data_IF_275484496926
#
_entry.id   IF_275484496926
#
_cell.length_a   1.000
_cell.length_b   1.000
_cell.length_c   1.000
_cell.angle_alpha   90.00
_cell.angle_beta   90.00
_cell.angle_gamma   90.00
#
_symmetry.space_group_name_H-M   'P 1'
#
loop_
_entity.id
_entity.type
_entity.pdbx_description
1 polymer ?
#
# COMPACT_ATOMS: atom_id res chain seq x y z
N UNK A 1 -4.98 -41.27 8.82
CA UNK A 1 -3.87 -39.91 8.88
C UNK A 1 -2.47 -40.01 9.13
N UNK A 2 -1.72 -39.91 7.99
CA UNK A 2 -0.62 -39.96 8.13
C UNK A 2 -0.29 -38.09 8.28
N UNK A 3 1.16 -38.06 9.13
CA UNK A 3 1.72 -36.24 9.11
C UNK A 3 2.15 -35.82 8.17
N UNK A 4 2.05 -36.26 6.81
CA UNK A 4 1.67 -35.68 5.24
C UNK A 4 0.61 -34.94 5.01
N UNK A 5 -0.62 -36.26 5.58
CA UNK A 5 -1.69 -35.61 4.93
C UNK A 5 -1.99 -34.37 5.50
N UNK A 6 -1.54 -34.81 7.17
CA UNK A 6 -2.47 -33.53 8.17
C UNK A 6 -1.49 -32.06 8.33
N UNK A 7 -0.18 -32.16 7.41
CA UNK A 7 0.56 -31.05 7.07
C UNK A 7 -0.33 -30.47 5.53
N UNK A 8 -0.60 -30.94 4.77
CA UNK A 8 -1.25 -30.68 3.49
C UNK A 8 -2.34 -29.98 4.04
N UNK A 9 -3.81 -30.74 5.02
CA UNK A 9 -4.78 -30.20 4.82
C UNK A 9 -4.60 -28.88 5.73
N UNK A 10 -3.47 -28.67 6.61
CA UNK A 10 -3.28 -27.04 7.45
C UNK A 10 -3.08 -26.44 6.55
N UNK A 11 -1.92 -26.68 5.66
CA UNK A 11 -1.23 -26.01 4.19
C UNK A 11 -2.68 -25.23 3.91
N UNK A 12 -3.71 -26.14 2.70
CA UNK A 12 -4.84 -25.84 1.87
C UNK A 12 -5.83 -25.30 3.21
N UNK A 13 -6.29 -25.53 4.54
CA UNK A 13 -6.65 -24.38 5.12
C UNK A 13 -6.20 -22.67 5.26
N UNK A 14 -4.85 -22.96 5.41
CA UNK A 14 -4.26 -21.42 5.73
C UNK A 14 -4.14 -20.76 4.25
N UNK A 15 -3.88 -21.10 3.52
CA UNK A 15 -3.94 -21.05 2.01
C UNK A 15 -5.51 -20.28 1.40
N UNK A 16 -6.55 -21.07 1.84
CA UNK A 16 -7.81 -20.46 1.88
C UNK A 16 -8.48 -19.50 2.41
N UNK A 17 -7.87 -19.54 3.70
CA UNK A 17 -8.34 -18.75 4.40
C UNK A 17 -7.62 -17.04 3.67
N UNK A 18 -6.79 -16.96 3.13
CA UNK A 18 -5.72 -15.83 2.77
C UNK A 18 -6.13 -15.64 1.16
N UNK A 19 -6.80 -16.67 0.25
CA UNK A 19 -6.79 -16.67 -1.07
C UNK A 19 -9.12 -16.15 -0.99
N UNK A 20 -9.39 -16.59 -0.08
CA UNK A 20 -10.84 -16.70 -0.14
C UNK A 20 -11.09 -15.52 0.42
N UNK A 21 -10.60 -14.09 0.34
CA UNK A 21 -10.76 -12.78 1.27
C UNK A 21 -11.02 -12.84 2.45
N UNK A 22 -11.68 -13.00 3.23
CA UNK A 22 -12.40 -13.47 4.61
C UNK A 22 -11.18 -13.19 5.56
N UNK A 23 -10.26 -13.69 5.47
CA UNK A 23 -9.40 -12.75 6.33
C UNK A 23 -8.22 -11.36 6.23
N UNK A 24 -9.00 -11.10 5.01
CA UNK A 24 -8.04 -9.39 3.93
C UNK A 24 -9.70 -8.80 4.67
N UNK A 25 -10.44 -9.53 4.19
CA UNK A 25 -11.68 -8.62 4.67
C UNK A 25 -11.68 -7.82 5.92
N UNK A 26 -11.69 -8.96 6.73
CA UNK A 26 -11.76 -8.70 8.61
C UNK A 26 -10.64 -7.60 8.76
N UNK A 27 -9.34 -7.81 8.28
CA UNK A 27 -7.98 -7.05 8.68
C UNK A 27 -8.25 -5.42 7.92
N UNK A 28 -9.37 -5.48 7.03
CA UNK A 28 -9.80 -3.99 6.35
C UNK A 28 -10.45 -3.33 7.20
N UNK A 29 -11.41 -4.56 7.87
CA UNK A 29 -12.37 -3.87 8.52
C UNK A 29 -11.99 -3.26 10.02
N UNK A 30 -10.71 -3.42 10.54
CA UNK A 30 -10.21 -2.86 11.53
C UNK A 30 -8.22 -2.65 11.81
N UNK A 31 -7.99 -2.12 10.87
CA UNK A 31 -6.67 -1.62 10.50
C UNK A 31 -5.85 -1.33 11.65
N UNK A 32 -6.28 -0.46 12.61
CA UNK A 32 -5.67 0.12 13.50
C UNK A 32 -5.59 -1.48 14.87
N UNK A 33 -6.31 -2.13 14.79
CA UNK A 33 -6.15 -3.33 15.54
C UNK A 33 -5.02 -4.22 14.79
N UNK A 34 -4.81 -4.36 13.58
CA UNK A 34 -3.88 -5.41 12.92
C UNK A 34 -2.74 -5.06 12.55
N UNK A 35 -2.95 -3.40 11.81
CA UNK A 35 -1.46 -2.98 11.36
C UNK A 35 -1.16 -2.20 12.04
N UNK A 36 0.26 -1.78 12.33
CA UNK A 36 0.88 -1.12 12.97
C UNK A 36 1.33 -0.32 12.15
N UNK A 37 0.63 1.30 12.21
CA UNK A 37 1.46 2.67 11.95
C UNK A 37 2.23 3.45 12.18
N UNK A 38 3.49 3.60 11.62
CA UNK A 38 4.32 4.29 12.08
C UNK A 38 4.30 5.96 11.54
N UNK A 39 4.18 7.04 12.05
CA UNK A 39 4.48 8.13 10.90
C UNK A 39 5.66 8.37 10.40
N UNK A 40 7.06 7.34 10.69
CA UNK A 40 8.04 7.87 10.62
C UNK A 40 8.46 7.72 9.12
N UNK A 41 7.62 6.53 8.79
CA UNK A 41 7.53 5.45 7.20
C UNK A 41 7.61 6.52 6.27
N UNK A 42 6.23 7.39 5.89
CA UNK A 42 6.48 8.58 4.65
C UNK A 42 7.72 9.28 4.68
N UNK A 43 8.02 9.61 6.04
CA UNK A 43 9.20 10.44 6.01
C UNK A 43 10.26 9.91 5.66
N UNK A 44 10.86 8.67 5.78
CA UNK A 44 12.10 7.93 5.68
C UNK A 44 11.74 7.35 3.61
N UNK A 45 10.81 7.10 3.58
CA UNK A 45 10.22 7.21 2.06
C UNK A 45 10.50 8.14 1.14
N UNK A 46 10.46 9.62 1.75
CA UNK A 46 10.44 10.65 0.95
C UNK A 46 12.10 11.10 0.87
N UNK A 47 12.71 10.99 2.08
CA UNK A 47 14.01 10.84 1.65
C UNK A 47 15.02 10.09 1.05
N UNK A 48 14.77 8.65 1.26
CA UNK A 48 15.33 7.79 0.25
C UNK A 48 14.86 7.90 -1.03
N UNK A 49 13.86 8.53 -1.62
CA UNK A 49 13.47 8.98 -3.26
C UNK A 49 13.91 10.09 -3.60
N UNK A 50 14.86 11.22 -2.66
CA UNK A 50 15.26 12.46 -2.95
C UNK A 50 17.16 11.93 -3.83
N UNK A 51 17.38 11.07 -3.46
CA UNK A 51 18.67 10.51 -2.98
C UNK A 51 18.82 9.04 -4.47
N UNK A 52 17.60 8.31 -4.50
CA UNK A 52 17.19 7.12 -5.06
C UNK A 52 16.25 6.87 -5.61
N UNK A 53 15.69 5.97 -6.63
CA UNK A 53 14.76 5.11 -6.84
C UNK A 53 14.05 4.59 -6.09
N UNK A 54 12.78 4.46 -5.54
CA UNK A 54 12.45 3.14 -4.46
C UNK A 54 11.00 2.92 -5.40
N UNK A 55 11.15 1.61 -5.43
CA UNK A 55 10.09 0.68 -5.66
C UNK A 55 9.34 -0.45 -4.79
N UNK A 56 8.04 -0.65 -4.76
CA UNK A 56 7.69 -2.15 -4.14
C UNK A 56 7.17 -3.15 -5.29
N UNK A 57 7.29 -4.14 -4.54
CA UNK A 57 7.57 -5.32 -5.57
C UNK A 57 6.94 -6.05 -4.30
N UNK A 58 5.36 -6.64 -3.99
CA UNK A 58 5.06 -7.62 -3.46
C UNK A 58 3.84 -8.69 -3.97
N UNK A 59 3.45 -9.83 -3.07
CA UNK A 59 2.72 -11.05 -3.86
C UNK A 59 1.56 -10.78 -3.45
N UNK A 60 1.15 -9.67 -2.75
CA UNK A 60 -0.73 -9.13 -2.59
C UNK A 60 -0.94 -8.30 -3.98
N UNK A 61 -2.45 -8.82 -3.89
CA UNK A 61 -3.23 -8.01 -5.02
C UNK A 61 -3.52 -6.88 -4.82
N UNK A 62 -3.93 -5.58 -6.07
CA UNK A 62 -3.66 -4.41 -5.84
C UNK A 62 -4.56 -3.99 -5.29
N UNK A 63 -5.93 -4.15 -5.00
CA UNK A 63 -6.87 -3.76 -4.25
C UNK A 63 -6.67 -4.04 -2.46
N UNK A 64 -5.52 -5.16 -1.90
CA UNK A 64 -5.58 -4.75 -0.68
C UNK A 64 -4.40 -4.31 -0.57
N UNK A 65 -3.14 -3.97 -1.42
CA UNK A 65 -2.50 -3.13 -1.39
C UNK A 65 -2.45 -1.95 -1.36
N UNK A 66 -3.49 -1.61 -1.75
CA UNK A 66 -4.20 0.09 -2.10
C UNK A 66 -5.05 0.32 -0.89
N UNK A 67 -5.51 -0.44 -0.35
CA UNK A 67 -6.31 -0.24 1.35
C UNK A 67 -4.87 -0.07 2.11
N UNK A 68 -4.17 -0.79 2.38
CA UNK A 68 -2.98 -1.15 3.62
C UNK A 68 -2.26 0.29 3.03
N UNK A 69 -1.66 0.23 1.76
CA UNK A 69 -0.52 1.52 1.71
C UNK A 69 -1.41 3.17 1.77
N UNK A 70 -2.64 2.92 1.59
CA UNK A 70 -3.63 4.24 1.79
C UNK A 70 -3.23 4.59 3.38
N UNK A 71 -3.67 3.47 3.89
CA UNK A 71 -3.60 3.43 5.64
C UNK A 71 -2.45 3.75 6.27
N UNK A 72 -1.03 3.23 5.58
CA UNK A 72 -0.07 3.52 6.50
C UNK A 72 0.43 4.92 5.60
N UNK A 73 0.65 5.23 4.92
CA UNK A 73 0.82 6.67 3.97
C UNK A 73 0.05 7.65 4.04
N UNK A 74 -0.73 7.35 3.79
CA UNK A 74 -2.12 8.79 3.71
C UNK A 74 -2.61 9.26 5.90
N UNK A 75 -2.14 10.09 5.88
CA UNK A 75 -1.79 10.94 6.81
C UNK A 75 -3.06 11.58 6.96
N UNK A 76 -4.36 10.82 7.28
CA UNK A 76 -5.65 10.97 8.35
C UNK A 76 -5.18 11.73 9.25
N UNK A 77 -5.57 13.32 8.82
CA UNK A 77 -5.94 13.92 9.67
C UNK A 77 -6.88 13.49 11.32
N UNK A 78 -6.25 12.88 12.44
CA UNK A 78 -6.84 13.03 14.03
C UNK A 78 -6.67 14.19 13.93
N UNK A 79 -7.46 15.15 13.86
CA UNK A 79 -7.51 16.61 14.06
C UNK A 79 -9.08 16.36 14.19
N UNK A 80 -9.87 15.61 15.59
CA UNK A 80 -10.90 15.90 16.11
C UNK A 80 -11.03 16.77 16.98
N UNK A 81 -11.13 18.00 16.00
CA UNK A 81 -11.67 18.81 16.85
C UNK A 81 -12.82 18.77 17.28
N UNK A 82 -12.89 18.61 18.81
CA UNK A 82 -14.16 17.96 19.30
C UNK A 82 -15.36 19.57 19.06
N UNK A 83 -16.52 19.81 18.58
CA UNK A 83 -17.62 20.78 18.94
C UNK A 83 -17.23 21.04 20.39
N UNK A 84 -16.05 21.43 20.94
CA UNK A 84 -16.82 22.19 22.63
C UNK A 84 -17.75 23.45 22.22
N UNK A 85 -18.54 23.22 23.26
CA UNK A 85 -19.86 24.04 23.42
C UNK A 85 -19.34 25.69 23.39
N UNK A 86 -19.99 26.54 22.55
CA UNK A 86 -19.86 27.79 22.41
C UNK A 86 -19.82 28.62 24.08
N UNK A 87 -18.51 29.12 24.27
CA UNK A 87 -19.07 30.13 24.87
C UNK A 87 -18.26 31.96 24.24
N UNK A 88 -19.17 32.90 24.67
CA UNK A 88 -18.62 34.07 24.38
C UNK A 88 -17.76 34.75 24.99
N UNK A 89 -16.66 35.61 23.94
CA UNK A 89 -15.85 36.69 24.63
C UNK A 89 -14.66 36.68 25.15
N UNK A 90 -13.76 36.70 24.25
CA UNK A 90 -12.54 37.55 25.01
C UNK A 90 -11.65 37.99 23.88
N UNK A 91 -11.17 39.16 24.18
CA UNK A 91 -9.85 40.05 23.32
C UNK A 91 -8.85 39.42 22.76
N UNK A 92 -8.69 40.07 21.79
CA UNK A 92 -7.62 39.59 20.70
C UNK A 92 -6.18 39.46 21.44
N UNK A 93 -5.33 38.41 21.16
CA UNK A 93 -4.11 38.14 21.72
C UNK A 93 -3.25 37.92 19.87
N UNK A 94 -2.26 38.96 19.64
CA UNK A 94 -1.63 38.26 18.61
C UNK A 94 -0.13 37.63 19.00
N UNK A 95 -0.44 36.54 19.10
CA UNK A 95 1.22 35.74 19.54
C UNK A 95 0.54 34.49 19.40
N UNK A 96 0.99 33.63 17.97
CA UNK A 96 1.15 32.21 17.86
C UNK A 96 2.21 32.27 16.53
N UNK A 97 3.12 31.07 16.91
CA UNK A 97 3.88 30.90 15.28
C UNK A 97 2.96 30.27 14.35
N UNK A 98 2.99 30.69 12.89
CA UNK A 98 1.62 30.08 12.18
C UNK A 98 1.44 28.76 11.90
N UNK A 99 0.70 27.68 12.08
CA UNK A 99 0.83 26.40 12.16
C UNK A 99 1.22 26.79 11.03
N UNK A 100 2.72 25.52 10.77
CA UNK A 100 3.11 24.93 9.14
C UNK A 100 2.30 24.67 8.38
N UNK A 101 2.25 24.64 7.10
CA UNK A 101 0.95 24.13 6.62
C UNK A 101 1.12 22.41 6.23
N UNK A 102 -0.03 22.29 6.32
CA UNK A 102 -0.43 20.58 6.84
C UNK A 102 0.39 19.71 5.75
N UNK A 103 1.16 19.04 5.42
CA UNK A 103 1.60 18.42 4.30
C UNK A 103 0.37 18.27 3.54
N UNK A 104 0.13 18.48 2.49
CA UNK A 104 -1.40 18.12 1.17
C UNK A 104 -0.77 16.30 1.28
N UNK A 105 -2.20 16.48 1.92
CA UNK A 105 -1.80 14.63 1.30
C UNK A 105 -1.55 14.39 0.34
N UNK A 106 -0.86 13.16 -0.11
CA UNK A 106 0.21 12.76 -1.66
C UNK A 106 -0.56 11.27 -1.20
N UNK A 107 -0.96 11.20 -2.48
CA UNK A 107 -1.13 9.44 -2.63
C UNK A 107 -0.05 8.84 -2.02
N UNK A 108 -0.35 7.62 -1.40
CA UNK A 108 0.76 6.75 -1.34
C UNK A 108 1.71 5.93 -2.53
N UNK A 109 0.94 6.14 -3.89
CA UNK A 109 1.94 5.81 -5.02
C UNK A 109 2.74 6.59 -5.34
N UNK A 110 2.67 7.84 -5.05
CA UNK A 110 3.64 8.53 -5.21
C UNK A 110 4.70 8.50 -4.32
N UNK A 111 5.25 7.85 -3.18
CA UNK A 111 6.83 7.72 -2.80
C UNK A 111 7.22 6.45 -3.49
N UNK A 112 6.62 5.68 -4.41
CA UNK A 112 7.08 4.85 -5.11
C UNK A 112 7.48 5.36 -6.73
N UNK A 113 8.43 4.89 -7.61
CA UNK A 113 9.16 4.93 -8.68
C UNK A 113 8.45 4.26 -9.95
N UNK A 114 8.45 2.72 -9.06
CA UNK A 114 7.58 1.94 -9.99
C UNK A 114 7.01 0.61 -8.37
N UNK A 115 5.68 0.16 -9.26
CA UNK A 115 4.63 -0.81 -7.84
C UNK A 115 4.29 -1.44 -9.06
N UNK A 116 4.77 -3.20 -8.47
CA UNK A 116 4.60 -4.42 -8.98
C UNK A 116 4.07 -5.21 -7.87
N UNK A 117 2.40 -5.06 -7.93
CA UNK A 117 1.74 -6.12 -7.23
C UNK A 117 2.04 -8.17 -7.82
N UNK A 118 1.37 -8.79 -7.10
CA UNK A 118 0.90 -10.10 -7.48
C UNK A 118 2.58 -11.05 -8.17
N UNK A 119 3.78 -10.46 -7.48
CA UNK A 119 5.11 -10.48 -8.63
C UNK A 119 4.80 -12.40 -8.19
N UNK A 120 4.32 -13.24 -7.06
CA UNK A 120 4.68 -14.71 -7.20
C UNK A 120 6.45 -14.95 -6.26
N UNK A 121 6.64 -14.16 -6.13
CA UNK A 121 7.83 -14.22 -5.52
C UNK A 121 7.97 -16.03 -4.40
N UNK A 122 8.77 -16.89 -4.75
CA UNK A 122 10.11 -16.35 -5.44
C UNK A 122 10.13 -16.38 -6.87
N UNK A 123 9.04 -17.02 -7.60
CA UNK A 123 8.98 -16.81 -9.02
C UNK A 123 9.44 -15.88 -9.69
N UNK A 124 9.30 -14.84 -9.13
CA UNK A 124 9.72 -13.43 -9.63
C UNK A 124 11.06 -13.20 -10.18
N UNK A 125 12.10 -14.04 -9.18
CA UNK A 125 13.25 -13.63 -9.26
C UNK A 125 13.99 -15.04 -10.27
N UNK A 126 12.88 -15.57 -10.66
CA UNK A 126 13.36 -16.52 -11.82
C UNK A 126 12.93 -16.21 -13.17
N UNK A 127 11.72 -17.17 -13.78
CA UNK A 127 11.06 -16.95 -15.09
C UNK A 127 10.18 -15.63 -15.17
N UNK A 128 9.82 -15.35 -13.44
CA UNK A 128 8.71 -14.53 -13.46
C UNK A 128 7.43 -14.94 -13.71
N UNK A 129 6.91 -14.06 -14.09
CA UNK A 129 4.80 -14.11 -14.91
C UNK A 129 4.95 -12.90 -16.29
N UNK A 130 3.70 -13.07 -16.93
CA UNK A 130 3.63 -12.16 -17.78
C UNK A 130 3.20 -10.67 -16.86
N UNK A 131 3.95 -9.92 -17.15
CA UNK A 131 3.46 -8.48 -17.14
C UNK A 131 2.51 -7.75 -17.61
N UNK A 132 1.53 -7.56 -17.08
CA UNK A 132 0.61 -6.38 -16.75
C UNK A 132 0.43 -5.27 -16.27
N UNK A 133 -0.66 -4.33 -16.80
CA UNK A 133 -0.72 -3.32 -16.26
C UNK A 133 -2.03 -3.08 -15.30
N UNK A 134 -2.02 -2.56 -14.22
CA UNK A 134 -3.16 -2.41 -13.46
C UNK A 134 -4.04 -0.99 -13.94
N UNK A 135 -5.26 -1.14 -13.95
CA UNK A 135 -6.39 -0.10 -13.88
C UNK A 135 -6.61 0.22 -12.23
N UNK A 136 -5.99 0.95 -11.71
CA UNK A 136 -6.02 2.38 -10.52
C UNK A 136 -7.03 2.24 -10.23
N UNK A 137 -8.12 2.81 -10.99
CA UNK A 137 -9.66 3.19 -10.73
C UNK A 137 -10.68 1.80 -10.52
N UNK A 138 -10.47 1.03 -11.31
CA UNK A 138 -11.20 -0.09 -10.46
C UNK A 138 -10.46 -1.96 -10.18
N UNK A 139 -9.37 -1.60 -9.95
CA UNK A 139 -8.64 -2.67 -9.27
C UNK A 139 -7.88 -3.75 -10.66
N UNK A 140 -8.88 -3.82 -11.48
CA UNK A 140 -8.59 -4.28 -12.63
C UNK A 140 -7.00 -4.67 -13.49
N UNK A 141 -6.80 -5.81 -13.89
CA UNK A 141 -5.66 -6.02 -14.94
C UNK A 141 -6.54 -5.42 -16.02
N UNK A 142 -5.67 -4.57 -16.68
CA UNK A 142 -5.57 -4.39 -18.36
C UNK A 142 -5.25 -5.48 -19.48
N UNK A 143 -6.35 -5.96 -20.27
CA UNK A 143 -6.42 -6.60 -20.70
C UNK A 143 -4.92 -7.00 -22.05
N UNK A 144 -4.52 -7.92 -22.15
CA UNK A 144 -2.98 -8.57 -22.77
C UNK A 144 -1.46 -8.10 -21.99
N UNK A 145 0.09 -8.33 -22.06
CA UNK A 145 0.86 -8.24 -21.93
C UNK A 145 1.47 -6.82 -21.94
N UNK A 146 1.59 -6.18 -21.37
CA UNK A 146 2.67 -4.65 -21.09
C UNK A 146 3.81 -4.75 -21.74
N UNK A 147 4.21 -4.23 -22.73
CA UNK A 147 5.26 -3.85 -23.41
C UNK A 147 6.18 -2.10 -23.38
N UNK A 148 5.12 -1.60 -22.76
CA UNK A 148 5.31 -0.38 -23.25
C UNK A 148 6.33 0.03 -22.41
N UNK A 149 7.11 1.33 -21.86
CA UNK A 149 8.26 1.65 -21.27
C UNK A 149 7.51 1.92 -19.71
N UNK A 150 8.17 1.86 -18.66
CA UNK A 150 8.16 1.97 -17.77
C UNK A 150 6.88 3.38 -17.09
N UNK A 151 6.27 3.54 -16.53
CA UNK A 151 5.40 4.99 -16.15
C UNK A 151 5.71 4.93 -14.99
N UNK A 152 6.13 6.84 -14.42
CA UNK A 152 5.70 6.92 -13.24
C UNK A 152 4.21 7.13 -12.50
N UNK A 153 4.43 6.69 -11.26
CA UNK A 153 3.44 6.02 -10.61
C UNK A 153 2.25 4.90 -11.13
N UNK A 154 2.37 4.59 -12.37
CA UNK A 154 1.85 3.47 -12.30
C UNK A 154 1.96 1.90 -12.02
N UNK A 155 1.25 1.34 -11.82
CA UNK A 155 1.14 0.00 -11.57
C UNK A 155 0.80 -1.12 -12.27
N UNK A 156 2.13 -2.03 -11.89
CA UNK A 156 2.03 -3.21 -12.64
C UNK A 156 1.63 -4.60 -11.81
N UNK A 157 1.79 -5.68 -12.82
CA UNK A 157 0.96 -6.81 -11.77
C UNK A 157 2.05 -8.26 -12.47
N UNK A 158 2.71 -8.78 -11.65
CA UNK A 158 3.46 -10.14 -12.28
C UNK A 158 4.64 -9.55 -12.89
N UNK A 159 5.11 -10.20 -13.93
CA UNK A 159 6.67 -9.81 -14.45
C UNK A 159 7.37 -10.43 -13.57
N UNK A 160 8.94 -10.39 -13.78
CA UNK A 160 10.00 -10.85 -13.35
C UNK A 160 11.45 -9.58 -12.81
N UNK A 161 11.74 -9.64 -12.53
CA UNK A 161 13.10 -8.91 -11.34
C UNK A 161 13.83 -8.03 -12.29
N UNK A 162 14.19 -8.65 -13.37
CA UNK A 162 14.98 -8.56 -14.67
C UNK A 162 14.23 -7.15 -15.40
N UNK A 163 13.20 -7.07 -15.36
CA UNK A 163 12.22 -5.97 -15.44
C UNK A 163 12.24 -4.72 -14.78
N UNK A 164 12.69 -5.09 -13.78
CA UNK A 164 11.89 -3.96 -12.70
C UNK A 164 13.10 -3.30 -12.29
N UNK A 165 14.19 -3.60 -12.47
CA UNK A 165 15.78 -3.41 -12.30
C UNK A 165 16.35 -2.21 -13.58
N UNK A 166 15.64 -2.46 -15.18
CA UNK A 166 16.20 -1.42 -16.08
C UNK A 166 15.75 -0.43 -15.87
#
# INVERSE_FOLDING_TARGET
>A
MSFRSLFQDVREAMDHVHLSGCLKEKTLENLDKYVEKDPRVPLLLSRMKEVAKVFLATNSDYSYTDAIMSYLLELGGEDKVRPGRGAPGASAVPCAPRPEPVPRQRPWRSYFDLIVVDTRKPLFFAEGTVLRQVNTDTGNLRIGTYTGPLQLCAVYSGGESARAAG
#
